data_IF_150058068791
#
_entry.id   IF_150058068791
#
_cell.length_a   1.000
_cell.length_b   1.000
_cell.length_c   1.000
_cell.angle_alpha   90.00
_cell.angle_beta   90.00
_cell.angle_gamma   90.00
#
_symmetry.space_group_name_H-M   'P 1'
#
loop_
_entity.id
_entity.type
_entity.pdbx_description
1 polymer ?
#
# COMPACT_ATOMS: atom_id res chain seq x y z
N UNK A 1 75.81 -8.50 13.85
CA UNK A 1 75.46 -6.90 13.10
C UNK A 1 74.94 -6.58 12.14
N UNK A 2 74.90 -8.00 10.84
CA UNK A 2 74.69 -7.45 9.65
C UNK A 2 73.31 -7.50 9.21
N UNK A 3 72.09 -8.77 10.47
CA UNK A 3 70.52 -8.67 10.58
C UNK A 3 69.86 -7.25 10.96
N UNK A 4 70.19 -6.31 12.22
CA UNK A 4 69.63 -4.98 11.92
C UNK A 4 69.79 -3.86 11.51
N UNK A 5 70.36 -4.31 10.08
CA UNK A 5 70.60 -2.99 8.92
C UNK A 5 69.66 -3.51 8.23
N UNK A 6 69.34 -4.94 7.77
CA UNK A 6 68.24 -5.30 6.81
C UNK A 6 66.89 -4.98 7.36
N UNK A 7 66.60 -5.36 8.50
CA UNK A 7 64.83 -5.04 9.42
C UNK A 7 64.86 -3.06 9.32
N UNK A 8 65.95 -2.98 9.49
CA UNK A 8 64.98 -1.36 8.98
C UNK A 8 65.01 -0.98 7.73
N UNK A 9 65.82 -0.86 7.08
CA UNK A 9 65.37 -1.09 5.83
C UNK A 9 63.83 -1.58 5.23
N UNK A 10 63.91 -3.13 5.45
CA UNK A 10 62.17 -4.18 5.66
C UNK A 10 61.38 -2.67 6.17
N UNK A 11 61.59 -2.27 6.96
CA UNK A 11 60.65 -1.34 7.60
C UNK A 11 60.58 -0.03 7.24
N UNK A 12 61.59 0.45 6.87
CA UNK A 12 61.14 1.86 6.31
C UNK A 12 60.61 1.38 4.44
N UNK A 13 60.65 0.62 4.30
CA UNK A 13 60.07 0.19 2.46
C UNK A 13 58.41 -0.14 2.77
N UNK A 14 58.26 -1.06 4.00
CA UNK A 14 56.98 -1.32 4.65
C UNK A 14 56.01 0.09 4.66
N UNK A 15 56.72 1.28 5.31
CA UNK A 15 56.12 2.39 6.03
C UNK A 15 55.75 2.94 4.38
N UNK A 16 56.81 3.29 3.52
CA UNK A 16 56.22 3.73 2.52
C UNK A 16 55.59 3.28 1.48
N UNK A 17 55.35 1.93 1.47
CA UNK A 17 54.08 1.36 0.80
C UNK A 17 53.22 1.71 1.75
N UNK A 18 53.18 1.20 2.84
CA UNK A 18 52.08 2.04 3.68
C UNK A 18 50.95 3.43 3.38
N UNK A 19 52.64 4.52 3.43
CA UNK A 19 51.92 5.99 3.22
C UNK A 19 51.37 6.47 1.79
N UNK A 20 51.92 5.54 0.36
CA UNK A 20 51.34 4.93 -0.49
C UNK A 20 49.95 4.66 -1.09
N UNK A 21 49.82 3.75 -0.22
CA UNK A 21 48.28 2.98 0.25
C UNK A 21 47.27 3.74 0.48
N UNK A 22 47.45 4.45 1.89
CA UNK A 22 46.84 5.85 2.61
C UNK A 22 46.77 6.66 1.52
N UNK A 23 47.30 7.64 1.09
CA UNK A 23 47.56 8.49 0.31
C UNK A 23 46.77 8.54 -1.08
N UNK A 24 46.32 7.13 -1.80
CA UNK A 24 45.35 6.72 -2.94
C UNK A 24 44.47 6.52 -2.44
N UNK A 25 44.15 5.50 -1.00
CA UNK A 25 42.77 5.17 -0.58
C UNK A 25 41.87 6.40 -0.44
N UNK A 26 42.93 7.49 0.69
CA UNK A 26 42.06 8.71 0.92
C UNK A 26 41.57 9.88 -0.17
N UNK A 27 41.94 9.23 -1.44
CA UNK A 27 41.52 10.58 -2.20
C UNK A 27 40.41 9.76 -3.20
N UNK A 28 40.47 8.42 -2.89
CA UNK A 28 39.41 7.42 -3.49
C UNK A 28 38.12 7.53 -2.99
N UNK A 29 38.04 7.31 -1.39
CA UNK A 29 37.46 7.48 -0.41
C UNK A 29 36.53 8.70 -0.40
N UNK A 30 37.42 9.62 -0.50
CA UNK A 30 36.76 11.43 -0.46
C UNK A 30 35.99 11.77 -2.26
N UNK A 31 36.41 11.13 -2.99
CA UNK A 31 36.13 11.06 -4.26
C UNK A 31 34.97 10.37 -4.36
N UNK A 32 34.09 9.05 -3.51
CA UNK A 32 33.25 8.31 -3.18
C UNK A 32 32.26 9.41 -2.38
N UNK A 33 32.89 9.77 -1.50
CA UNK A 33 31.77 10.52 -0.99
C UNK A 33 31.25 11.79 -0.87
N UNK A 34 32.09 12.53 -1.51
CA UNK A 34 31.06 13.60 -2.55
C UNK A 34 30.12 13.22 -3.59
N UNK A 35 30.22 12.39 -4.17
CA UNK A 35 29.60 11.48 -5.47
C UNK A 35 27.97 11.17 -4.57
N UNK A 36 27.83 10.51 -3.81
CA UNK A 36 27.39 10.08 -2.91
C UNK A 36 26.35 11.25 -1.74
N UNK A 37 27.20 12.49 -1.74
CA UNK A 37 26.67 13.53 -0.93
C UNK A 37 25.99 14.14 -1.84
N UNK A 38 26.16 14.20 -3.45
CA UNK A 38 25.80 15.17 -4.44
C UNK A 38 24.89 14.36 -4.98
N UNK A 39 24.33 12.54 -4.83
CA UNK A 39 23.51 12.15 -5.65
C UNK A 39 21.85 12.12 -4.05
N UNK A 40 22.68 12.62 -2.64
CA UNK A 40 21.75 12.81 -1.75
C UNK A 40 21.01 14.29 -1.78
N UNK A 41 21.80 15.25 -2.17
CA UNK A 41 21.71 16.36 -2.05
C UNK A 41 20.53 16.71 -3.42
N UNK A 42 20.63 15.73 -4.80
CA UNK A 42 19.40 15.96 -5.52
C UNK A 42 18.60 15.25 -5.58
N UNK A 43 18.79 14.20 -4.58
CA UNK A 43 17.33 13.42 -4.18
C UNK A 43 16.68 14.03 -2.91
N UNK A 44 17.16 15.20 -2.42
CA UNK A 44 16.89 15.95 -1.69
C UNK A 44 15.96 17.43 -2.11
N UNK A 45 16.88 17.91 -2.83
CA UNK A 45 15.88 18.94 -3.41
C UNK A 45 14.49 18.28 -4.54
N UNK A 46 14.54 16.95 -4.54
CA UNK A 46 13.76 16.20 -5.40
C UNK A 46 12.25 15.90 -4.76
N UNK A 47 12.29 16.05 -3.44
CA UNK A 47 11.17 16.10 -2.33
C UNK A 47 11.17 17.16 -2.02
N UNK A 48 12.10 17.97 -2.21
CA UNK A 48 11.20 19.31 -1.21
C UNK A 48 10.56 20.74 -2.61
N UNK A 49 11.39 20.45 -3.40
CA UNK A 49 10.30 20.71 -5.36
C UNK A 49 8.90 20.90 -4.97
N UNK A 50 8.37 22.01 -4.63
CA UNK A 50 6.35 21.95 -4.56
C UNK A 50 6.12 21.97 -6.29
N UNK A 51 6.03 20.29 -5.87
CA UNK A 51 5.15 20.47 -7.16
C UNK A 51 4.07 20.58 -7.36
N UNK A 52 3.31 21.28 -8.17
CA UNK A 52 2.39 21.82 -8.49
C UNK A 52 1.21 20.53 -8.15
N UNK A 53 0.45 21.09 -7.51
CA UNK A 53 -1.18 19.86 -6.70
C UNK A 53 -1.91 19.52 -7.85
N UNK A 54 -1.28 18.35 -8.51
CA UNK A 54 -2.19 17.72 -9.42
C UNK A 54 -3.61 17.51 -8.73
N UNK A 55 -4.83 18.10 -9.09
CA UNK A 55 -6.20 17.83 -9.37
C UNK A 55 -6.40 16.80 -10.04
N UNK A 56 -6.10 15.69 -9.95
CA UNK A 56 -6.96 14.49 -10.27
C UNK A 56 -6.47 13.16 -10.30
N UNK A 57 -7.50 12.19 -9.45
CA UNK A 57 -7.02 11.35 -8.58
C UNK A 57 -7.00 9.78 -9.12
N UNK A 58 -6.57 9.45 -10.44
CA UNK A 58 -6.12 8.25 -11.02
C UNK A 58 -4.54 8.07 -11.32
N UNK A 59 -3.96 9.11 -11.69
CA UNK A 59 -2.57 9.33 -12.26
C UNK A 59 -1.17 9.77 -11.15
N UNK A 60 -1.51 8.79 -10.12
CA UNK A 60 -0.31 8.56 -9.58
C UNK A 60 0.12 7.30 -9.28
N UNK A 61 1.64 7.19 -9.12
CA UNK A 61 2.58 5.62 -9.43
C UNK A 61 1.50 4.30 -9.22
N UNK A 62 0.93 4.35 -7.56
CA UNK A 62 0.28 3.31 -7.38
C UNK A 62 -1.06 3.16 -8.18
N UNK A 63 -1.70 3.70 -8.28
CA UNK A 63 -2.45 3.45 -9.18
C UNK A 63 -2.54 3.15 -10.16
N UNK A 64 -1.44 3.80 -11.36
CA UNK A 64 -1.23 3.60 -13.01
C UNK A 64 -0.70 2.10 -12.53
N UNK A 65 -0.04 1.36 -11.70
CA UNK A 65 0.29 -0.06 -11.42
C UNK A 65 -0.43 -0.98 -11.13
N UNK A 66 -1.34 -0.53 -10.40
CA UNK A 66 -2.57 -1.09 -10.29
C UNK A 66 -3.68 -1.55 -10.97
N UNK A 67 -4.60 -0.44 -11.76
CA UNK A 67 -4.95 0.01 -12.97
C UNK A 67 -5.39 -1.63 -13.52
N UNK A 68 -4.41 -1.97 -14.25
CA UNK A 68 -4.70 -2.96 -15.20
C UNK A 68 -4.80 -4.48 -14.34
N UNK A 69 -4.25 -4.41 -12.91
CA UNK A 69 -4.89 -5.94 -11.96
C UNK A 69 -6.29 -5.67 -11.49
N UNK A 70 -6.34 -4.56 -11.44
CA UNK A 70 -8.02 -4.10 -10.94
C UNK A 70 -9.44 -4.03 -12.18
N UNK A 71 -8.31 -3.81 -13.68
CA UNK A 71 -9.30 -3.97 -15.15
C UNK A 71 -9.83 -5.03 -14.68
N UNK A 72 -9.54 -6.01 -14.46
CA UNK A 72 -10.16 -7.37 -14.46
C UNK A 72 -11.11 -7.17 -13.53
N UNK A 73 -10.76 -7.63 -12.64
CA UNK A 73 -12.32 -7.06 -11.08
C UNK A 73 -13.42 -6.35 -11.66
N UNK A 74 -13.14 -5.02 -12.53
CA UNK A 74 -14.12 -4.06 -12.89
C UNK A 74 -15.24 -4.30 -14.22
N UNK A 75 -14.60 -5.75 -14.31
CA UNK A 75 -15.53 -6.40 -15.40
C UNK A 75 -16.91 -6.85 -14.98
N UNK A 76 -16.51 -7.52 -13.50
CA UNK A 76 -17.45 -7.97 -12.83
C UNK A 76 -18.55 -6.57 -12.10
N UNK A 77 -19.80 -7.20 -13.03
CA UNK A 77 -20.93 -6.09 -12.30
C UNK A 77 -20.89 -5.40 -11.63
N UNK A 78 -20.72 -5.72 -10.07
CA UNK A 78 -21.31 -5.56 -9.01
C UNK A 78 -19.86 -5.62 -8.37
N UNK A 79 -19.02 -5.32 -8.80
CA UNK A 79 -17.18 -5.06 -8.09
C UNK A 79 -16.71 -3.59 -8.69
N UNK A 80 -17.25 -2.82 -8.40
CA UNK A 80 -16.25 -1.39 -8.67
C UNK A 80 -15.24 -0.89 -7.32
N UNK A 81 -13.56 -1.19 -7.95
CA UNK A 81 -12.78 -1.35 -7.28
C UNK A 81 -12.49 0.32 -7.67
N UNK A 82 -12.72 1.56 -6.36
CA UNK A 82 -12.34 2.62 -7.54
C UNK A 82 -10.86 2.87 -7.35
N UNK A 83 -10.21 3.33 -7.53
CA UNK A 83 -8.79 3.80 -8.10
C UNK A 83 -8.20 5.25 -7.88
N UNK A 84 -9.70 6.12 -7.86
CA UNK A 84 -9.64 7.60 -7.71
C UNK A 84 -9.98 8.27 -6.44
N UNK A 85 -8.64 7.97 -5.54
CA UNK A 85 -8.86 8.09 -4.19
C UNK A 85 -7.45 8.87 -3.77
N UNK A 86 -6.91 9.46 -4.55
CA UNK A 86 -6.11 10.66 -4.56
C UNK A 86 -6.51 12.11 -3.99
N UNK A 87 -6.74 12.29 -2.90
CA UNK A 87 -7.10 13.87 -2.81
C UNK A 87 -6.27 14.52 -2.40
N UNK A 88 -6.05 16.17 -2.88
CA UNK A 88 -5.16 17.02 -2.78
C UNK A 88 -5.96 17.85 -1.24
N UNK A 89 -5.45 18.19 -0.12
CA UNK A 89 -6.05 19.00 0.75
C UNK A 89 -5.72 20.64 0.45
N UNK A 90 -6.21 21.15 -0.23
CA UNK A 90 -5.73 22.84 -0.82
C UNK A 90 -5.82 23.63 1.04
N UNK A 91 -4.42 23.78 1.59
CA UNK A 91 -4.82 24.74 2.42
C UNK A 91 -3.62 26.34 2.25
N UNK A 92 -4.46 27.35 2.65
CA UNK A 92 -4.12 28.75 1.77
C UNK A 92 -2.95 29.27 2.65
N UNK A 93 -2.09 28.47 3.76
CA UNK A 93 -1.11 28.38 4.48
C UNK A 93 -0.30 27.63 4.49
N UNK A 94 -0.51 26.52 3.70
CA UNK A 94 0.75 25.25 3.51
C UNK A 94 1.16 25.70 2.35
N UNK A 95 3.06 25.73 2.40
CA UNK A 95 3.99 25.93 1.63
C UNK A 95 3.45 24.44 0.67
N UNK A 96 3.42 23.47 1.57
CA UNK A 96 3.94 21.73 1.24
C UNK A 96 2.37 21.51 0.66
N UNK A 97 2.49 20.77 -0.41
CA UNK A 97 1.06 20.38 -0.85
C UNK A 97 0.75 19.06 -0.75
N UNK A 98 -0.15 18.52 0.67
CA UNK A 98 -0.52 17.55 1.07
C UNK A 98 -1.52 16.56 0.21
N UNK A 99 -1.34 15.97 -0.28
CA UNK A 99 -2.40 14.14 -0.57
C UNK A 99 -2.61 13.24 0.66
N UNK A 100 -3.88 13.65 0.61
CA UNK A 100 -4.55 12.32 1.58
C UNK A 100 -4.73 11.11 0.33
N UNK A 101 -4.53 9.91 0.72
CA UNK A 101 -5.36 8.37 0.37
C UNK A 101 -6.52 8.53 0.95
N UNK A 102 -7.34 8.42 0.44
CA UNK A 102 -8.88 7.69 1.36
C UNK A 102 -8.97 6.73 0.79
N UNK A 103 -9.53 5.33 1.75
CA UNK A 103 -9.70 4.84 2.12
C UNK A 103 -11.02 4.32 1.48
N UNK A 104 -11.38 4.44 -0.18
CA UNK A 104 -12.61 4.40 -0.98
C UNK A 104 -13.04 2.93 -1.00
N UNK A 105 -12.29 2.18 -0.26
CA UNK A 105 -12.84 0.42 -0.55
C UNK A 105 -13.42 0.63 1.03
N UNK A 106 -13.67 1.05 1.93
CA UNK A 106 -14.11 1.59 2.87
C UNK A 106 -15.65 1.84 3.06
N UNK A 107 -17.00 0.75 4.03
CA UNK A 107 -18.52 1.25 3.86
C UNK A 107 -18.50 2.30 4.46
N UNK A 108 -18.71 3.23 3.45
CA UNK A 108 -19.53 4.81 4.09
C UNK A 108 -20.66 4.22 5.09
N UNK A 109 -21.45 3.26 4.77
CA UNK A 109 -22.76 3.14 5.51
C UNK A 109 -22.56 2.08 6.27
N UNK A 110 -23.64 2.43 7.40
CA UNK A 110 -24.14 1.02 7.99
C UNK A 110 -24.31 -0.61 7.17
N UNK A 111 -25.46 -0.48 6.66
CA UNK A 111 -25.29 -1.20 4.79
C UNK A 111 -24.75 -1.63 4.34
N UNK A 112 -23.81 -0.43 3.80
CA UNK A 112 -22.88 -1.13 2.59
C UNK A 112 -21.57 -2.04 4.02
N UNK A 113 -21.58 -2.13 5.18
CA UNK A 113 -20.82 -3.40 5.88
C UNK A 113 -20.95 -4.44 5.44
N UNK A 114 -22.93 -4.95 5.18
CA UNK A 114 -22.80 -6.10 4.65
C UNK A 114 -22.63 -6.21 3.08
N UNK A 115 -23.09 -5.71 2.40
CA UNK A 115 -23.33 -5.66 0.81
C UNK A 115 -21.75 -5.22 0.30
N UNK A 116 -21.36 -4.44 0.29
CA UNK A 116 -19.56 -4.27 -0.05
C UNK A 116 -18.96 -5.30 0.21
N UNK A 117 -18.53 -5.93 1.52
CA UNK A 117 -17.38 -7.42 1.18
C UNK A 117 -18.13 -8.41 0.61
N UNK A 118 -19.78 -8.23 0.48
CA UNK A 118 -20.29 -9.25 -0.03
C UNK A 118 -19.69 -9.35 -1.99
N UNK A 119 -20.06 -8.53 -2.23
CA UNK A 119 -19.54 -8.18 -3.88
C UNK A 119 -18.14 -8.59 -3.88
N UNK A 120 -17.44 -9.20 -2.91
CA UNK A 120 -15.72 -9.75 -2.84
C UNK A 120 -16.05 -11.35 -3.13
N UNK A 121 -16.94 -11.64 -2.25
CA UNK A 121 -17.15 -12.77 -2.27
C UNK A 121 -17.80 -13.71 -3.68
N UNK A 122 -17.94 -15.06 -4.04
CA UNK A 122 -18.58 -15.78 -5.05
C UNK A 122 -19.64 -16.23 -5.13
N UNK A 123 -20.40 -15.62 -3.69
CA UNK A 123 -21.39 -15.73 -3.60
C UNK A 123 -22.96 -15.24 -4.53
N UNK A 124 -22.57 -13.85 -4.93
CA UNK A 124 -23.87 -13.24 -5.80
C UNK A 124 -23.17 -13.77 -7.48
N UNK A 125 -22.08 -14.69 -7.67
CA UNK A 125 -22.08 -15.11 -8.71
C UNK A 125 -22.40 -16.25 -8.95
N UNK A 126 -22.32 -17.07 -7.36
CA UNK A 126 -23.49 -18.32 -7.61
C UNK A 126 -24.89 -17.98 -7.28
N UNK A 127 -25.44 -16.74 -6.90
CA UNK A 127 -26.68 -16.66 -6.97
C UNK A 127 -27.09 -16.57 -8.17
N UNK A 128 -26.16 -15.63 -9.52
CA UNK A 128 -26.92 -15.41 -10.61
C UNK A 128 -27.05 -16.71 -11.16
N UNK A 129 -25.95 -17.27 -11.14
CA UNK A 129 -25.88 -18.89 -11.81
C UNK A 129 -27.29 -19.50 -11.76
N UNK A 130 -27.51 -18.96 -10.55
CA UNK A 130 -28.92 -20.07 -10.11
C UNK A 130 -28.99 -21.07 -8.86
N UNK A 131 -28.03 -20.55 -8.47
CA UNK A 131 -27.71 -21.99 -7.16
C UNK A 131 -29.07 -22.36 -6.37
N UNK A 132 -30.03 -20.62 -6.17
CA UNK A 132 -31.03 -21.15 -5.19
C UNK A 132 -31.90 -22.01 -6.20
N UNK A 133 -31.98 -22.13 -6.99
CA UNK A 133 -33.15 -22.64 -7.98
C UNK A 133 -32.62 -24.58 -7.82
N UNK A 134 -31.38 -24.73 -7.48
CA UNK A 134 -30.88 -25.93 -7.12
C UNK A 134 -31.36 -26.30 -5.82
N UNK A 135 -31.08 -24.89 -4.41
CA UNK A 135 -31.27 -25.41 -3.06
C UNK A 135 -32.74 -25.50 -2.83
N UNK A 136 -33.34 -25.37 -3.94
CA UNK A 136 -35.15 -24.80 -3.70
C UNK A 136 -35.04 -26.76 -3.95
N UNK A 137 -34.63 -27.48 -4.58
CA UNK A 137 -35.00 -28.57 -5.27
C UNK A 137 -34.35 -29.64 -3.56
N UNK A 138 -33.14 -29.50 -3.72
CA UNK A 138 -32.98 -30.31 -2.56
C UNK A 138 -33.67 -29.74 -1.29
N UNK A 139 -33.92 -28.73 -0.92
CA UNK A 139 -34.35 -28.30 0.19
C UNK A 139 -35.95 -29.27 0.45
N UNK A 140 -36.38 -29.41 -0.42
CA UNK A 140 -38.08 -30.67 -0.15
C UNK A 140 -37.58 -32.42 0.12
N UNK A 141 -35.89 -32.10 0.37
CA UNK A 141 -35.78 -33.36 0.70
C UNK A 141 -35.90 -33.21 2.03
N UNK A 142 -36.12 -34.99 2.86
CA UNK A 142 -36.02 -34.51 4.22
C UNK A 142 -34.94 -34.04 5.43
N UNK A 143 -33.72 -34.59 4.12
CA UNK A 143 -32.69 -35.01 4.83
C UNK A 143 -32.23 -33.51 4.68
N UNK A 144 -32.67 -32.46 4.13
CA UNK A 144 -31.93 -30.98 3.54
C UNK A 144 -32.70 -29.94 3.78
N UNK A 145 -33.58 -30.09 4.64
CA UNK A 145 -34.19 -28.87 5.13
C UNK A 145 -33.67 -28.00 5.21
N UNK A 146 -32.73 -28.00 6.26
CA UNK A 146 -31.61 -26.76 6.22
C UNK A 146 -31.00 -26.11 4.96
N UNK A 147 -31.29 -26.56 3.86
CA UNK A 147 -30.97 -26.11 2.80
C UNK A 147 -31.93 -25.63 2.15
N UNK A 148 -33.02 -25.38 2.64
CA UNK A 148 -34.35 -24.91 1.85
C UNK A 148 -34.43 -23.07 2.09
N UNK A 149 -35.28 -22.38 1.04
CA UNK A 149 -35.09 -21.16 0.80
C UNK A 149 -35.59 -20.38 2.34
N UNK A 150 -34.20 -19.77 2.74
CA UNK A 150 -34.38 -18.62 3.69
C UNK A 150 -33.85 -18.96 5.28
N UNK A 151 -33.22 -20.56 5.36
CA UNK A 151 -32.83 -21.05 6.01
C UNK A 151 -31.03 -20.95 5.99
N UNK A 152 -30.72 -20.97 4.60
CA UNK A 152 -29.80 -21.06 4.80
C UNK A 152 -28.89 -19.62 3.90
N UNK A 153 -28.05 -18.94 4.85
CA UNK A 153 -26.91 -17.86 4.32
C UNK A 153 -26.01 -18.15 3.73
N UNK A 154 -25.02 -18.00 2.41
CA UNK A 154 -24.25 -18.26 2.49
C UNK A 154 -23.19 -16.74 2.46
N UNK A 155 -22.27 -17.29 3.80
CA UNK A 155 -21.41 -16.07 3.98
C UNK A 155 -21.84 -14.88 4.46
N UNK A 156 -22.32 -15.37 5.87
CA UNK A 156 -23.24 -14.01 6.08
C UNK A 156 -22.13 -13.03 6.93
N UNK A 157 -22.15 -11.86 6.44
CA UNK A 157 -21.23 -10.61 7.09
C UNK A 157 -21.60 -10.40 8.04
N UNK A 158 -21.33 -10.39 9.29
CA UNK A 158 -21.81 -10.01 10.60
C UNK A 158 -21.26 -8.60 10.38
N UNK A 159 -22.46 -7.30 10.77
CA UNK A 159 -22.16 -5.97 10.73
C UNK A 159 -21.61 -5.69 12.25
N UNK A 160 -21.60 -6.20 13.13
CA UNK A 160 -20.92 -5.99 14.35
C UNK A 160 -19.74 -6.42 14.65
N UNK A 161 -19.36 -7.11 13.78
CA UNK A 161 -17.70 -7.27 14.07
C UNK A 161 -17.08 -6.17 12.92
N UNK A 162 -17.51 -4.91 12.56
CA UNK A 162 -16.65 -4.11 11.63
C UNK A 162 -16.34 -3.19 12.15
N UNK A 163 -15.21 -2.41 11.46
CA UNK A 163 -14.55 -1.43 11.99
C UNK A 163 -15.28 0.36 13.03
N UNK A 164 -14.66 0.48 13.64
CA UNK A 164 -15.56 0.96 15.19
C UNK A 164 -15.54 2.98 13.72
N UNK A 165 -15.35 2.67 13.00
CA UNK A 165 -15.10 4.14 12.40
C UNK A 165 -16.54 4.34 11.73
N UNK A 166 -17.21 3.45 11.67
CA UNK A 166 -18.47 3.79 10.56
C UNK A 166 -19.60 3.56 11.76
N UNK A 167 -19.16 3.47 12.71
CA UNK A 167 -20.49 3.38 14.07
C UNK A 167 -20.72 4.99 14.67
N UNK A 168 -19.04 5.91 14.28
CA UNK A 168 -19.30 6.97 14.96
C UNK A 168 -19.87 7.77 13.60
N UNK A 169 -20.27 7.75 12.73
CA UNK A 169 -21.00 8.66 12.02
C UNK A 169 -22.35 8.69 12.18
N UNK A 170 -22.85 7.68 12.92
CA UNK A 170 -24.90 7.63 13.41
C UNK A 170 -24.77 8.61 14.63
N UNK A 171 -23.56 8.67 15.86
CA UNK A 171 -23.36 9.55 16.98
C UNK A 171 -22.57 10.03 16.79
N UNK A 172 -22.80 11.72 16.79
CA UNK A 172 -21.87 13.02 16.01
C UNK A 172 -21.16 13.48 17.62
N UNK A 173 -21.41 12.57 18.86
CA UNK A 173 -21.33 13.20 19.94
C UNK A 173 -20.40 12.67 20.97
N UNK A 174 -19.88 11.20 20.54
CA UNK A 174 -18.68 10.76 21.38
C UNK A 174 -17.52 9.85 20.62
N UNK A 175 -17.29 10.28 19.67
CA UNK A 175 -16.13 9.60 18.94
C UNK A 175 -14.89 10.53 18.72
N UNK A 176 -14.54 10.93 20.27
CA UNK A 176 -13.19 11.58 20.26
C UNK A 176 -12.34 10.49 21.15
N UNK A 177 -11.19 10.22 20.89
CA UNK A 177 -9.95 9.28 21.58
C UNK A 177 -9.75 10.63 22.81
#
# INVERSE_FOLDING_TARGET
MKQSGQAILELMLFLTVIAWLMGTGLTLISANLNQRQELLDQQRLSLWQVKAIASGSENYSYARTVKPLLGIFNQLPDLQLPLANQHSVVSEQNLWPLTKLENSWSATTVSALVTEPRKLTVVPVLEKLGIDSLFRVLGRLPMSRELAQGEFEFGPINPDATPYEVMCQKQEQDCER
#
